data_IF_192352738309
#
_entry.id   IF_192352738309
#
_cell.length_a   1.000
_cell.length_b   1.000
_cell.length_c   1.000
_cell.angle_alpha   90.00
_cell.angle_beta   90.00
_cell.angle_gamma   90.00
#
_symmetry.space_group_name_H-M   'P 1'
#
loop_
_entity.id
_entity.type
_entity.pdbx_description
1 polymer ?
#
# COMPACT_ATOMS: atom_id res chain seq x y z
N UNK A 1 -1.60 3.18 10.57
CA UNK A 1 -0.69 2.63 9.40
C UNK A 1 0.78 2.92 10.67
N UNK A 2 1.13 1.63 11.35
CA UNK A 2 2.39 1.71 12.05
C UNK A 2 3.41 1.13 11.29
N UNK A 3 4.58 0.71 12.28
CA UNK A 3 5.61 -0.20 11.70
C UNK A 3 6.20 0.61 10.28
N UNK A 4 6.75 1.90 10.23
CA UNK A 4 7.83 2.60 9.14
C UNK A 4 7.07 2.66 8.27
N UNK A 5 5.68 2.17 7.58
CA UNK A 5 5.19 1.79 6.44
C UNK A 5 4.93 3.40 6.36
N UNK A 6 4.94 4.47 6.71
CA UNK A 6 4.36 5.82 6.33
C UNK A 6 5.53 6.43 6.82
N UNK A 7 7.10 5.80 6.34
CA UNK A 7 7.78 6.71 6.84
C UNK A 7 8.21 7.38 8.51
N UNK A 8 7.39 6.42 9.09
CA UNK A 8 7.28 6.43 10.67
C UNK A 8 6.84 5.58 11.38
N UNK A 9 7.15 5.35 12.54
CA UNK A 9 6.80 4.20 13.44
C UNK A 9 5.75 4.22 13.51
N UNK A 10 4.61 5.21 13.78
CA UNK A 10 3.60 5.51 13.97
C UNK A 10 3.12 6.36 13.05
N UNK A 11 2.39 6.43 12.21
CA UNK A 11 1.61 7.37 11.20
C UNK A 11 0.97 8.63 12.27
N UNK A 12 0.08 8.33 13.44
CA UNK A 12 0.07 9.34 13.83
C UNK A 12 0.41 10.30 14.77
N UNK A 13 1.56 10.17 14.64
CA UNK A 13 2.82 10.87 15.62
C UNK A 13 2.85 12.36 14.72
N UNK A 14 2.97 11.62 13.24
CA UNK A 14 2.89 12.98 12.12
C UNK A 14 1.59 13.61 11.75
N UNK A 15 0.42 13.84 12.64
CA UNK A 15 -0.62 14.32 12.85
C UNK A 15 -0.74 14.59 14.56
N UNK A 16 0.44 14.61 15.03
CA UNK A 16 -0.03 15.28 16.42
C UNK A 16 -0.74 14.69 17.50
N UNK A 17 -1.57 13.30 17.04
CA UNK A 17 -2.36 12.40 17.70
C UNK A 17 -1.95 11.61 18.90
N UNK A 18 -2.34 11.82 19.86
CA UNK A 18 -2.22 10.94 20.85
C UNK A 18 -3.73 10.25 21.50
N UNK A 19 -3.56 8.88 20.69
CA UNK A 19 -4.54 7.88 20.94
C UNK A 19 -5.05 7.43 21.91
N UNK A 20 -5.89 6.98 22.70
CA UNK A 20 -6.36 6.31 23.79
C UNK A 20 -5.88 4.89 23.94
N UNK A 21 -5.92 4.53 22.50
CA UNK A 21 -5.88 2.61 21.99
C UNK A 21 -5.29 3.55 20.62
N UNK A 22 -4.39 1.86 20.50
CA UNK A 22 -3.85 2.06 19.22
C UNK A 22 -4.05 0.30 19.13
N UNK A 23 -4.35 -0.31 17.42
CA UNK A 23 -4.28 -1.12 17.18
C UNK A 23 -3.35 -1.52 15.91
N UNK A 24 -2.58 -2.53 16.54
CA UNK A 24 -1.30 -2.70 15.44
C UNK A 24 -1.21 -4.69 15.70
N UNK A 25 -1.09 -5.07 13.86
CA UNK A 25 -1.16 -6.42 13.44
C UNK A 25 -0.29 -6.24 12.21
N UNK A 26 -0.76 -7.24 11.28
CA UNK A 26 -0.37 -7.03 9.83
C UNK A 26 1.09 -7.49 10.06
N UNK A 27 2.36 -5.91 10.36
CA UNK A 27 3.46 -6.25 9.89
C UNK A 27 3.91 -6.15 10.71
N UNK A 28 3.60 -6.24 11.95
CA UNK A 28 3.43 -6.74 13.39
C UNK A 28 3.79 -8.53 13.22
N UNK A 29 3.21 -9.35 12.21
CA UNK A 29 4.08 -10.46 12.24
C UNK A 29 5.14 -10.99 11.39
N UNK A 30 5.71 -9.73 10.85
CA UNK A 30 6.98 -9.73 10.47
C UNK A 30 6.75 -10.69 8.90
N UNK A 31 4.96 -11.27 8.56
CA UNK A 31 4.87 -12.57 7.31
C UNK A 31 5.01 -13.97 8.33
N UNK A 32 5.77 -13.78 9.53
CA UNK A 32 5.98 -15.07 9.91
C UNK A 32 5.43 -15.93 10.65
N UNK A 33 4.61 -15.07 11.97
CA UNK A 33 3.80 -15.93 12.64
C UNK A 33 2.08 -14.79 13.26
N UNK A 34 1.29 -15.45 12.69
CA UNK A 34 0.18 -13.86 13.25
C UNK A 34 0.34 -13.58 14.70
N UNK A 35 0.20 -12.05 14.40
CA UNK A 35 -0.03 -12.00 16.08
C UNK A 35 -1.18 -10.01 15.44
N UNK A 36 -1.07 -9.58 16.65
CA UNK A 36 -2.11 -8.48 16.62
C UNK A 36 -1.85 -7.79 18.40
N UNK A 37 -1.50 -6.58 18.53
CA UNK A 37 -1.97 -5.78 19.59
C UNK A 37 -2.59 -4.78 19.82
N UNK A 38 -3.10 -4.53 20.84
CA UNK A 38 -3.98 -3.25 21.32
C UNK A 38 -3.01 -2.36 22.41
N UNK A 39 -2.78 -1.33 22.23
CA UNK A 39 -1.91 -0.72 23.27
C UNK A 39 -2.80 0.73 23.32
N UNK A 40 -3.28 0.51 24.79
CA UNK A 40 -3.99 1.54 25.83
C UNK A 40 -3.90 1.93 26.56
N UNK A 41 -4.28 3.42 27.07
CA UNK A 41 -3.62 4.27 27.71
C UNK A 41 -4.16 3.52 29.34
N UNK A 42 -3.64 3.74 30.27
CA UNK A 42 -4.11 3.33 31.76
C UNK A 42 -5.56 3.69 32.34
N UNK A 43 -6.13 4.99 31.49
CA UNK A 43 -7.54 5.32 31.74
C UNK A 43 -8.63 4.06 30.69
N UNK A 44 -7.84 3.74 29.92
CA UNK A 44 -8.73 2.91 28.73
C UNK A 44 -9.08 1.62 29.19
N UNK A 45 -7.73 1.32 29.71
CA UNK A 45 -7.38 -0.41 30.43
C UNK A 45 -7.99 0.00 31.34
N UNK A 46 -8.51 0.49 32.13
CA UNK A 46 -8.98 0.26 33.75
C UNK A 46 -9.75 -0.60 33.89
N UNK A 47 -10.71 -1.11 33.36
CA UNK A 47 -11.60 -2.10 33.62
C UNK A 47 -10.65 -3.53 33.60
N UNK A 48 -9.64 -3.74 33.03
CA UNK A 48 -8.89 -5.02 33.35
C UNK A 48 -8.25 -5.20 35.34
N UNK A 49 -8.69 -3.87 35.56
CA UNK A 49 -8.08 -3.98 36.88
C UNK A 49 -9.04 -4.35 37.55
N UNK A 50 -10.20 -4.16 37.07
CA UNK A 50 -11.81 -4.88 37.77
C UNK A 50 -12.09 -6.41 37.21
N UNK A 51 -12.19 -6.31 36.43
CA UNK A 51 -11.71 -8.02 35.58
C UNK A 51 -10.92 -7.88 34.41
N UNK A 52 -9.71 -8.86 34.75
CA UNK A 52 -8.82 -9.02 33.79
C UNK A 52 -8.93 -10.22 32.73
N UNK A 53 -9.99 -10.74 33.16
CA UNK A 53 -10.64 -11.84 32.57
C UNK A 53 -11.75 -11.55 30.95
N UNK A 54 -12.08 -10.67 31.49
CA UNK A 54 -13.12 -10.11 30.81
C UNK A 54 -12.90 -10.16 29.13
N UNK A 55 -11.29 -10.01 28.70
CA UNK A 55 -11.15 -10.38 27.28
C UNK A 55 -10.09 -10.76 27.37
N UNK A 56 -10.00 -12.09 27.07
CA UNK A 56 -8.52 -13.45 26.48
C UNK A 56 -8.69 -14.38 25.12
N UNK A 57 -7.46 -14.01 24.66
CA UNK A 57 -7.62 -15.44 23.50
C UNK A 57 -6.60 -16.39 23.93
N UNK A 58 -6.96 -17.82 23.59
CA UNK A 58 -6.20 -19.01 23.96
C UNK A 58 -4.38 -18.85 23.00
N UNK A 59 -4.43 -17.66 22.07
CA UNK A 59 -3.13 -17.72 21.21
C UNK A 59 -2.92 -16.78 21.23
N UNK A 60 -3.66 -15.93 22.56
CA UNK A 60 -2.96 -14.15 22.78
C UNK A 60 -1.64 -14.00 23.34
N UNK A 61 -0.77 -13.52 23.24
CA UNK A 61 0.58 -13.52 23.90
C UNK A 61 1.36 -14.64 24.00
N UNK A 62 0.87 -15.39 22.49
CA UNK A 62 1.97 -16.57 22.28
C UNK A 62 3.32 -16.09 21.97
N UNK A 63 4.10 -16.92 22.34
CA UNK A 63 5.73 -16.68 23.06
C UNK A 63 6.67 -16.38 21.19
N UNK A 64 6.31 -17.28 20.60
CA UNK A 64 6.55 -17.27 19.30
C UNK A 64 6.38 -16.08 18.46
N UNK A 65 5.15 -15.85 18.64
CA UNK A 65 4.66 -14.20 17.95
C UNK A 65 5.01 -13.19 18.65
N UNK A 66 5.04 -13.37 20.04
CA UNK A 66 6.13 -12.11 20.77
C UNK A 66 7.50 -11.91 20.30
N UNK A 67 8.10 -13.15 19.69
CA UNK A 67 9.70 -13.13 19.32
C UNK A 67 9.55 -12.75 17.97
N UNK A 68 8.98 -12.71 17.02
CA UNK A 68 8.57 -12.21 15.52
C UNK A 68 7.91 -10.63 16.03
N UNK A 69 7.48 -10.18 16.39
CA UNK A 69 7.04 -9.07 16.87
C UNK A 69 7.93 -8.09 17.41
N UNK A 70 9.17 -8.71 18.51
CA UNK A 70 9.92 -8.26 18.74
C UNK A 70 10.74 -7.89 18.05
N UNK A 71 11.11 -8.44 17.30
CA UNK A 71 12.15 -8.83 16.01
C UNK A 71 11.80 -7.30 14.83
N UNK A 72 11.00 -7.56 14.49
CA UNK A 72 10.02 -6.66 13.23
C UNK A 72 10.11 -5.30 14.37
N UNK A 73 9.76 -4.91 15.29
CA UNK A 73 9.70 -3.38 16.43
C UNK A 73 11.39 -3.14 16.51
N UNK A 74 12.57 -4.28 16.82
CA UNK A 74 13.46 -3.65 16.50
C UNK A 74 14.12 -3.23 15.42
N UNK A 75 13.88 -3.66 13.91
CA UNK A 75 13.78 -3.40 12.84
C UNK A 75 13.36 -2.40 12.36
N UNK A 76 12.17 -2.35 12.75
CA UNK A 76 11.17 -0.73 12.81
C UNK A 76 12.22 0.41 13.24
N UNK A 77 12.38 0.13 14.24
CA UNK A 77 13.27 1.50 15.09
C UNK A 77 14.87 1.74 14.80
N UNK A 78 15.25 1.11 13.55
CA UNK A 78 16.56 1.54 13.43
C UNK A 78 16.77 2.43 12.76
N UNK A 79 17.37 3.09 12.68
CA UNK A 79 17.86 5.01 12.13
C UNK A 79 18.06 3.95 10.58
N UNK A 80 18.98 3.12 9.99
CA UNK A 80 18.87 2.47 8.80
C UNK A 80 17.74 2.60 8.06
N UNK A 81 16.79 1.61 9.16
CA UNK A 81 15.09 1.40 8.33
C UNK A 81 14.65 2.65 7.99
N UNK A 82 14.60 3.49 9.10
CA UNK A 82 14.01 5.03 8.32
C UNK A 82 14.90 5.91 7.43
N UNK A 83 15.79 5.99 7.11
CA UNK A 83 16.60 6.27 6.32
C UNK A 83 16.22 5.79 5.00
N UNK A 84 16.11 4.62 5.26
CA UNK A 84 16.15 3.32 3.67
C UNK A 84 14.91 3.61 3.37
N UNK A 85 13.20 3.84 4.20
CA UNK A 85 12.22 4.29 4.21
C UNK A 85 12.09 5.39 3.26
N UNK A 86 12.59 6.29 3.41
CA UNK A 86 12.75 8.02 3.08
C UNK A 86 13.37 7.67 1.99
N UNK A 87 14.76 6.78 1.81
CA UNK A 87 15.13 7.06 0.14
C UNK A 87 14.29 6.52 -1.01
N UNK A 88 13.70 5.23 -0.47
CA UNK A 88 13.00 4.06 -1.53
C UNK A 88 11.07 5.10 -1.73
N UNK A 89 10.62 5.47 -1.06
CA UNK A 89 10.09 6.20 -1.06
C UNK A 89 9.66 7.24 -1.59
N UNK A 90 11.09 8.18 -1.68
CA UNK A 90 11.35 9.25 -3.01
C UNK A 90 11.58 8.76 -3.53
N UNK A 91 12.53 7.54 -4.12
CA UNK A 91 12.94 7.27 -5.35
C UNK A 91 11.59 6.63 -6.13
N UNK A 92 10.70 6.25 -5.74
CA UNK A 92 9.51 5.67 -6.01
C UNK A 92 8.71 6.39 -6.46
N UNK A 93 8.54 7.67 -5.84
CA UNK A 93 7.81 8.61 -6.34
C UNK A 93 8.22 9.54 -7.37
N UNK A 94 9.38 9.45 -7.76
CA UNK A 94 10.06 10.65 -8.57
C UNK A 94 9.60 8.98 -10.05
N UNK A 95 10.14 8.19 -10.32
CA UNK A 95 10.16 6.96 -11.33
C UNK A 95 8.84 6.77 -11.15
N UNK A 96 7.44 6.72 -10.77
CA UNK A 96 6.02 6.92 -10.55
C UNK A 96 5.69 8.42 -11.20
N UNK A 97 6.43 9.57 -11.14
CA UNK A 97 5.70 10.30 -11.66
C UNK A 97 6.42 10.85 -12.96
N UNK A 98 7.46 9.83 -13.23
CA UNK A 98 7.69 9.49 -15.05
C UNK A 98 6.93 9.08 -15.71
N UNK A 99 6.39 7.75 -15.16
CA UNK A 99 5.46 6.67 -15.63
C UNK A 99 3.94 7.73 -15.84
N UNK A 100 3.89 8.54 -14.65
CA UNK A 100 2.71 9.33 -15.10
C UNK A 100 2.84 10.27 -16.15
N UNK A 101 3.68 10.79 -16.67
CA UNK A 101 4.19 11.62 -17.68
C UNK A 101 4.25 11.45 -18.91
N UNK A 102 4.38 10.01 -19.27
CA UNK A 102 4.12 9.27 -20.25
C UNK A 102 2.61 8.65 -20.85
N UNK A 103 1.78 8.73 -19.70
CA UNK A 103 0.35 8.58 -19.84
C UNK A 103 -0.40 9.90 -19.09
N UNK A 104 -0.47 10.63 -19.41
CA UNK A 104 -1.12 12.03 -18.63
C UNK A 104 -2.35 11.71 -18.37
N UNK A 105 -3.37 11.13 -19.76
CA UNK A 105 -4.91 11.23 -20.25
C UNK A 105 -5.08 9.90 -19.23
N UNK A 106 -4.45 9.35 -18.33
CA UNK A 106 -4.56 8.07 -18.17
C UNK A 106 -4.44 7.42 -16.76
N UNK A 107 -3.08 7.96 -16.28
CA UNK A 107 -2.65 7.76 -14.83
C UNK A 107 -2.26 9.21 -14.87
N UNK A 108 -3.41 9.57 -13.70
CA UNK A 108 -3.86 11.12 -13.39
C UNK A 108 -3.69 11.55 -11.62
N UNK A 109 -3.65 10.57 -11.10
CA UNK A 109 -3.16 10.99 -9.30
C UNK A 109 -1.95 9.74 -8.90
N UNK A 110 -1.23 10.25 -8.11
CA UNK A 110 -0.45 9.26 -7.45
C UNK A 110 -0.65 10.00 -5.69
N UNK A 111 -1.31 9.50 -4.41
CA UNK A 111 -1.63 9.47 -3.56
C UNK A 111 -0.08 8.77 -2.62
N UNK A 112 0.21 9.43 -1.62
CA UNK A 112 1.08 8.91 -1.00
C UNK A 112 1.42 9.45 0.20
N UNK A 113 2.00 8.56 1.47
CA UNK A 113 2.55 8.34 2.65
C UNK A 113 3.55 7.25 2.97
N UNK A 114 4.77 7.67 2.54
CA UNK A 114 5.88 7.02 2.55
C UNK A 114 5.49 5.99 1.31
N UNK A 115 5.60 4.44 2.01
CA UNK A 115 5.24 3.38 0.93
C UNK A 115 3.93 3.19 0.95
N UNK A 116 3.21 3.85 1.09
CA UNK A 116 1.85 3.68 1.05
C UNK A 116 1.64 4.77 -0.29
N UNK A 117 1.27 3.76 -1.38
CA UNK A 117 1.30 4.69 -2.20
C UNK A 117 -1.09 4.25 -3.23
N UNK A 118 -0.98 4.66 -3.23
CA UNK A 118 -2.27 4.75 -4.63
C UNK A 118 -2.17 5.38 -5.78
N UNK A 119 -2.73 4.50 -6.96
CA UNK A 119 -1.83 5.10 -7.97
C UNK A 119 -3.69 5.33 -8.76
N UNK A 120 -4.01 6.43 -9.11
CA UNK A 120 -5.42 7.24 -9.80
C UNK A 120 -5.38 6.93 -11.32
N UNK A 121 -6.37 6.14 -12.29
CA UNK A 121 -6.34 6.32 -13.39
C UNK A 121 -7.72 6.54 -13.87
N UNK A 122 -7.83 7.50 -15.09
CA UNK A 122 -8.62 7.76 -15.50
C UNK A 122 -9.75 6.64 -16.34
N UNK A 123 -10.17 5.78 -15.40
CA UNK A 123 -11.15 4.81 -16.23
C UNK A 123 -12.23 4.22 -15.11
N UNK A 124 -13.46 3.99 -14.63
CA UNK A 124 -13.99 3.29 -13.53
C UNK A 124 -13.25 1.67 -13.23
N UNK A 125 -12.82 1.59 -14.05
CA UNK A 125 -11.85 -0.08 -13.96
C UNK A 125 -10.28 0.22 -13.89
N UNK A 126 -9.93 1.37 -14.18
CA UNK A 126 -8.49 1.65 -14.41
C UNK A 126 -7.29 0.78 -13.22
N UNK A 127 -7.51 0.71 -12.19
CA UNK A 127 -6.64 -0.11 -11.27
C UNK A 127 -6.86 -1.10 -11.64
N UNK A 128 -8.35 -2.31 -11.41
CA UNK A 128 -8.48 -3.17 -11.73
C UNK A 128 -7.58 -3.80 -13.26
N UNK A 129 -7.94 -2.81 -14.63
CA UNK A 129 -6.97 -3.47 -15.48
C UNK A 129 -5.30 -3.57 -15.34
N UNK A 130 -4.82 -2.38 -14.39
CA UNK A 130 -3.73 -1.94 -14.34
C UNK A 130 -2.72 -2.86 -13.69
N UNK A 131 -3.94 -3.79 -12.20
CA UNK A 131 -3.65 -4.69 -11.70
C UNK A 131 -3.15 -6.27 -12.63
N UNK A 132 -4.13 -6.43 -13.14
CA UNK A 132 -4.05 -7.56 -14.34
C UNK A 132 -2.62 -7.27 -15.44
N UNK A 133 -2.08 -6.18 -15.77
CA UNK A 133 -1.43 -6.23 -16.66
C UNK A 133 -0.10 -6.30 -15.62
N UNK A 134 0.02 -5.68 -14.51
CA UNK A 134 0.95 -6.05 -13.57
C UNK A 134 1.42 -7.24 -13.20
N UNK A 135 0.01 -8.47 -13.12
CA UNK A 135 0.38 -9.95 -12.71
C UNK A 135 1.01 -10.34 -14.40
N UNK A 136 0.95 -9.90 -15.25
CA UNK A 136 1.45 -10.78 -16.54
C UNK A 136 2.60 -10.14 -16.42
N UNK A 137 3.09 -9.01 -15.72
CA UNK A 137 4.66 -8.16 -15.92
C UNK A 137 5.52 -8.99 -14.97
N UNK A 138 4.51 -9.42 -13.60
CA UNK A 138 5.33 -9.90 -12.64
C UNK A 138 5.38 -9.42 -11.39
N UNK A 139 4.26 -7.99 -11.67
CA UNK A 139 4.21 -7.29 -10.24
C UNK A 139 2.81 -7.61 -9.53
N UNK A 140 3.44 -8.16 -8.19
CA UNK A 140 1.95 -8.46 -7.56
C UNK A 140 0.96 -6.96 -6.92
N UNK A 141 0.36 -6.61 -7.41
CA UNK A 141 -0.36 -5.33 -6.84
C UNK A 141 -1.51 -5.68 -6.90
N UNK A 142 -2.43 -4.88 -6.25
CA UNK A 142 -4.20 -5.37 -5.58
C UNK A 142 -4.67 -3.92 -5.84
N UNK A 143 -5.93 -3.95 -6.64
CA UNK A 143 -6.66 -2.69 -6.40
C UNK A 143 -7.63 -2.60 -5.82
N UNK A 144 -7.77 -1.18 -5.19
CA UNK A 144 -8.72 -0.91 -4.07
C UNK A 144 -10.18 -0.80 -4.33
N UNK A 145 -10.74 -1.90 -3.67
CA UNK A 145 -12.62 -2.42 -3.84
C UNK A 145 -13.31 -1.08 -3.32
N UNK A 146 -12.55 -0.28 -2.43
CA UNK A 146 -13.10 1.26 -2.29
C UNK A 146 -13.42 1.55 -3.50
N UNK A 147 -12.27 1.78 -4.34
CA UNK A 147 -12.68 2.81 -5.54
C UNK A 147 -11.10 1.55 -6.44
N UNK A 148 -12.06 1.32 -7.64
CA UNK A 148 -11.79 0.50 -8.84
C UNK A 148 -10.63 1.15 -9.85
N UNK A 149 -10.89 2.54 -9.74
CA UNK A 149 -9.28 3.04 -10.35
C UNK A 149 -8.44 3.44 -9.50
N UNK A 150 -8.48 3.30 -8.42
CA UNK A 150 -6.72 2.70 -7.71
C UNK A 150 -6.32 1.78 -7.53
N UNK A 151 -4.80 1.51 -8.17
CA UNK A 151 -4.26 0.40 -7.50
C UNK A 151 -3.55 0.79 -6.32
N UNK A 152 -3.61 0.39 -5.09
CA UNK A 152 -2.93 -0.55 -3.62
C UNK A 152 -1.14 -0.52 -4.28
N UNK A 153 -0.42 0.25 -4.04
CA UNK A 153 0.83 -0.21 -4.86
C UNK A 153 1.85 0.40 -3.71
N UNK A 154 1.89 -0.87 -2.84
CA UNK A 154 2.93 -1.00 -1.39
C UNK A 154 4.01 -1.54 -1.67
N UNK A 155 5.16 -1.06 -1.90
CA UNK A 155 6.43 -1.96 -2.08
C UNK A 155 6.74 -2.59 -0.83
N UNK A 156 8.22 -3.27 -0.77
CA UNK A 156 8.55 -3.50 0.67
C UNK A 156 8.98 -2.50 1.28
N UNK A 157 9.18 -2.64 3.02
CA UNK A 157 10.00 -2.02 3.63
C UNK A 157 11.79 -1.57 3.24
N UNK A 158 12.19 -2.61 2.74
CA UNK A 158 13.70 -3.33 2.70
C UNK A 158 13.71 -3.16 1.39
N UNK A 159 13.22 -2.65 0.23
CA UNK A 159 13.44 -2.58 -1.25
C UNK A 159 14.71 -2.08 -1.22
N UNK A 160 15.91 -2.20 -2.40
CA UNK A 160 16.77 -1.45 -2.78
C UNK A 160 16.34 -0.83 -3.80
N UNK A 161 17.54 0.06 -4.42
CA UNK A 161 17.48 0.18 -5.98
C UNK A 161 17.37 -0.59 -6.94
N UNK A 162 18.03 -1.31 -6.71
CA UNK A 162 17.71 -2.45 -8.30
C UNK A 162 16.25 -2.49 -8.14
N UNK A 163 15.95 -3.33 -7.09
CA UNK A 163 14.73 -3.55 -7.26
C UNK A 163 13.75 -2.72 -7.49
N UNK A 164 13.54 -1.40 -6.79
CA UNK A 164 12.46 -0.51 -7.51
C UNK A 164 12.75 -0.14 -8.78
N UNK A 165 13.99 0.03 -9.70
CA UNK A 165 13.81 -0.02 -10.83
C UNK A 165 13.06 -0.73 -12.08
N UNK A 166 13.79 -2.26 -11.63
CA UNK A 166 12.94 -3.39 -12.04
C UNK A 166 11.17 -3.57 -12.07
N UNK A 167 11.11 -2.74 -10.82
CA UNK A 167 9.67 -2.80 -10.36
C UNK A 167 8.78 -1.65 -11.25
N UNK A 168 9.66 -0.36 -11.30
CA UNK A 168 9.04 0.85 -12.36
C UNK A 168 9.39 0.59 -13.45
N UNK A 169 10.10 -0.27 -14.30
CA UNK A 169 10.31 -0.50 -15.63
C UNK A 169 9.38 -1.41 -15.88
N UNK A 170 8.64 -2.39 -15.34
CA UNK A 170 7.61 -3.15 -15.92
C UNK A 170 6.36 -2.59 -15.04
N UNK A 171 6.03 -1.48 -14.27
CA UNK A 171 4.57 -0.79 -13.64
C UNK A 171 4.71 -0.14 -15.10
N UNK A 172 5.75 0.37 -15.89
CA UNK A 172 5.63 1.43 -17.24
C UNK A 172 4.96 0.66 -18.14
N UNK A 173 5.55 -0.58 -18.42
CA UNK A 173 4.95 -1.45 -19.53
C UNK A 173 3.02 -2.26 -18.95
N UNK A 174 2.95 -2.43 -17.71
CA UNK A 174 1.70 -2.64 -17.48
C UNK A 174 0.75 -1.19 -17.41
N UNK A 175 1.22 0.10 -17.04
CA UNK A 175 0.48 0.99 -17.27
C UNK A 175 -0.33 1.24 -18.69
N UNK A 176 1.26 1.13 -19.39
CA UNK A 176 0.78 1.72 -21.21
C UNK A 176 0.11 0.25 -21.51
N UNK A 177 -0.25 -0.92 -21.04
CA UNK A 177 -0.65 -2.52 -21.73
C UNK A 177 -2.07 -2.00 -21.48
N UNK A 178 -2.48 -1.38 -20.06
CA UNK A 178 -4.15 -1.24 -19.30
C UNK A 178 -4.25 0.08 -20.27
N UNK A 179 -4.00 1.14 -20.65
CA UNK A 179 -4.27 2.36 -21.08
C UNK A 179 -4.65 1.96 -22.90
N UNK A 180 -3.58 0.98 -23.82
CA UNK A 180 -3.93 0.73 -24.64
C UNK A 180 -5.74 -0.39 -24.67
N UNK A 181 -5.57 -1.37 -23.82
CA UNK A 181 -6.65 -2.26 -23.52
C UNK A 181 -8.22 -1.33 -23.56
N UNK A 182 -7.78 -0.10 -22.48
CA UNK A 182 -9.04 0.48 -22.18
C UNK A 182 -9.69 1.57 -23.39
N UNK A 183 -8.56 2.30 -23.55
CA UNK A 183 -8.62 3.15 -24.72
C UNK A 183 -8.82 2.54 -26.16
N UNK A 184 -8.10 1.83 -26.41
CA UNK A 184 -8.17 1.14 -27.91
C UNK A 184 -9.74 0.72 -28.02
N UNK A 185 -10.64 0.02 -27.21
CA UNK A 185 -11.89 -0.32 -27.13
C UNK A 185 -12.94 1.40 -27.10
N UNK A 186 -12.97 2.26 -26.63
CA UNK A 186 -13.46 3.57 -26.11
C UNK A 186 -13.41 4.19 -27.72
N UNK A 187 -11.99 4.13 -28.46
CA UNK A 187 -11.77 4.69 -29.85
C UNK A 187 -12.57 3.51 -30.89
N UNK A 188 -12.62 2.30 -30.66
CA UNK A 188 -13.36 1.57 -31.17
C UNK A 188 -15.06 1.41 -31.32
N UNK A 189 -16.10 1.57 -29.94
CA UNK A 189 -17.06 1.86 -29.79
C UNK A 189 -17.27 3.54 -30.57
N UNK A 190 -16.87 4.58 -30.17
CA UNK A 190 -17.29 5.53 -30.17
C UNK A 190 -17.27 5.86 -32.22
N UNK A 191 -16.40 4.81 -32.46
CA UNK A 191 -16.06 4.79 -34.75
C UNK A 191 -17.59 4.02 -34.66
N UNK A 192 -18.01 3.10 -34.49
CA UNK A 192 -19.26 2.43 -34.93
C UNK A 192 -20.50 3.29 -34.30
N UNK A 193 -20.66 4.03 -33.18
CA UNK A 193 -21.70 4.55 -32.90
C UNK A 193 -21.56 6.02 -34.02
N UNK A 194 -20.99 6.33 -34.11
CA UNK A 194 -20.90 7.66 -35.54
C UNK A 194 -21.24 6.56 -36.91
N UNK A 195 -20.54 5.77 -37.33
CA UNK A 195 -21.18 5.24 -38.00
C UNK A 195 -22.66 4.38 -38.14
N UNK A 196 -23.02 4.17 -37.42
CA UNK A 196 -24.14 4.49 -37.25
C UNK A 196 -25.58 5.04 -37.09
N UNK A 197 -24.92 6.28 -36.76
CA UNK A 197 -25.81 7.72 -36.81
C UNK A 197 -25.44 8.38 -38.41
N UNK A 198 -24.79 7.72 -39.34
CA UNK A 198 -24.24 8.06 -40.50
C UNK A 198 -25.13 7.68 -41.46
N UNK A 199 -25.62 6.43 -41.22
CA UNK A 199 -26.38 5.62 -42.29
C UNK A 199 -27.87 5.20 -41.76
#
# INVERSE_FOLDING_TARGET
TGLMRSGEMWCIGTYGVVPDMLVTGKGLSGGIYPIAAVVANEKSAAWLKEDGWGHMSSFGGAELGCIAAHKVLEICARPETRSQCHYISHYLRQGLNEIQAHYPDFFVGIRQRGLIMGLEFDHPEGGVQVMRDCYQNGIWAIYSALDPRALQFKPGLLCDRELCDDILNRLDTAVGQAQAALFGNRRREGAWKRAAEAA
#
